data_IF_467634672285
#
_entry.id   IF_467634672285
#
_cell.length_a   1.000
_cell.length_b   1.000
_cell.length_c   1.000
_cell.angle_alpha   90.00
_cell.angle_beta   90.00
_cell.angle_gamma   90.00
#
_symmetry.space_group_name_H-M   'P 1'
#
loop_
_entity.id
_entity.type
_entity.pdbx_description
1 polymer ?
#
# COMPACT_ATOMS: atom_id res chain seq x y z
N UNK A 1 -37.58 -1.83 -44.55
CA UNK A 1 -36.42 -1.82 -43.73
C UNK A 1 -35.93 -3.32 -43.79
N UNK A 2 -34.18 -3.52 -44.67
CA UNK A 2 -33.66 -4.75 -44.46
C UNK A 2 -33.21 -5.29 -43.48
N UNK A 3 -33.30 -5.90 -42.61
CA UNK A 3 -32.81 -6.59 -41.01
C UNK A 3 -31.57 -7.04 -41.47
N UNK A 4 -30.52 -6.16 -41.43
CA UNK A 4 -28.82 -6.42 -41.72
C UNK A 4 -29.04 -8.26 -40.82
N UNK A 5 -28.72 -9.19 -41.39
CA UNK A 5 -28.17 -10.43 -40.81
C UNK A 5 -26.85 -10.22 -40.56
N UNK A 6 -26.53 -10.08 -39.31
CA UNK A 6 -25.31 -10.12 -39.08
C UNK A 6 -24.40 -11.64 -39.47
N UNK A 7 -23.20 -11.50 -39.97
CA UNK A 7 -22.46 -12.46 -40.51
C UNK A 7 -21.96 -13.11 -39.62
N UNK A 8 -22.12 -14.79 -39.04
CA UNK A 8 -21.52 -15.09 -38.04
C UNK A 8 -19.81 -15.46 -37.94
N UNK A 9 -19.26 -15.46 -39.41
CA UNK A 9 -18.15 -15.14 -39.78
C UNK A 9 -17.56 -13.51 -39.01
N UNK A 10 -18.24 -13.03 -39.55
CA UNK A 10 -17.73 -11.21 -38.91
C UNK A 10 -18.03 -11.52 -37.59
N UNK A 11 -18.75 -11.36 -36.88
CA UNK A 11 -18.84 -11.82 -35.82
C UNK A 11 -17.71 -12.59 -34.97
N UNK A 12 -17.64 -13.80 -35.21
CA UNK A 12 -16.30 -14.58 -34.97
C UNK A 12 -14.85 -13.80 -34.93
N UNK A 13 -14.74 -12.97 -36.10
CA UNK A 13 -13.66 -12.28 -36.23
C UNK A 13 -13.61 -10.97 -35.16
N UNK A 14 -14.69 -10.28 -34.79
CA UNK A 14 -14.27 -8.85 -33.78
C UNK A 14 -14.43 -10.00 -32.70
N UNK A 15 -14.98 -10.88 -32.05
CA UNK A 15 -14.99 -11.81 -30.94
C UNK A 15 -13.16 -12.21 -30.75
N UNK A 16 -12.87 -12.61 -31.63
CA UNK A 16 -10.95 -13.20 -31.77
C UNK A 16 -10.30 -12.02 -31.90
N UNK A 17 -10.64 -10.65 -32.83
CA UNK A 17 -9.99 -9.48 -32.12
C UNK A 17 -9.86 -8.64 -30.96
N UNK A 18 -10.98 -9.13 -30.31
CA UNK A 18 -11.28 -8.17 -28.99
C UNK A 18 -10.84 -9.57 -27.83
N UNK A 19 -10.47 -10.36 -27.86
CA UNK A 19 -9.89 -11.33 -27.06
C UNK A 19 -8.10 -11.54 -27.45
N UNK A 20 -7.73 -11.21 -28.33
CA UNK A 20 -6.48 -11.25 -28.78
C UNK A 20 -5.75 -9.32 -28.10
N UNK A 21 -6.86 -8.50 -28.38
CA UNK A 21 -6.75 -6.78 -27.87
C UNK A 21 -6.54 -7.07 -26.03
N UNK A 22 -7.56 -7.72 -25.84
CA UNK A 22 -7.60 -8.20 -23.92
C UNK A 22 -6.39 -8.60 -23.64
N UNK A 23 -5.96 -9.76 -24.04
CA UNK A 23 -4.87 -10.41 -24.02
C UNK A 23 -3.71 -9.46 -24.01
N UNK A 24 -3.39 -8.86 -25.20
CA UNK A 24 -2.22 -7.91 -25.73
C UNK A 24 -2.20 -6.51 -24.36
N UNK A 25 -3.33 -6.13 -24.24
CA UNK A 25 -3.37 -5.16 -23.02
C UNK A 25 -3.38 -5.74 -21.65
N UNK A 26 -3.50 -6.97 -21.49
CA UNK A 26 -3.35 -7.92 -20.05
C UNK A 26 -1.66 -8.12 -19.77
N UNK A 27 -1.00 -8.60 -21.11
CA UNK A 27 0.05 -8.55 -21.19
C UNK A 27 1.12 -7.28 -21.00
N UNK A 28 0.71 -6.63 -21.67
CA UNK A 28 1.59 -5.16 -21.71
C UNK A 28 1.49 -4.32 -20.53
N UNK A 29 0.20 -4.78 -19.49
CA UNK A 29 -0.04 -4.05 -18.43
C UNK A 29 0.88 -4.93 -17.28
N UNK A 30 0.97 -6.50 -17.42
CA UNK A 30 1.31 -7.14 -16.71
C UNK A 30 3.10 -6.90 -16.63
N UNK A 31 3.76 -6.30 -18.05
CA UNK A 31 5.21 -5.77 -18.04
C UNK A 31 5.40 -4.59 -17.25
N UNK A 32 4.23 -4.18 -16.78
CA UNK A 32 4.33 -2.77 -16.07
C UNK A 32 4.66 -2.83 -14.56
N UNK A 33 4.23 -4.38 -14.17
CA UNK A 33 4.33 -4.64 -12.79
C UNK A 33 5.85 -4.56 -12.53
N UNK A 34 6.07 -4.29 -10.86
CA UNK A 34 6.99 -4.20 -10.03
C UNK A 34 7.57 -6.13 -10.34
N UNK A 35 8.98 -6.02 -10.69
CA UNK A 35 9.49 -7.37 -10.79
C UNK A 35 9.32 -7.96 -9.78
N UNK A 36 8.51 -9.38 -8.79
CA UNK A 36 9.33 -9.67 -7.93
C UNK A 36 10.39 -9.85 -7.88
N UNK A 37 11.14 -9.75 -6.59
CA UNK A 37 12.40 -10.11 -6.01
C UNK A 37 11.97 -11.75 -6.45
N UNK A 38 13.81 -12.52 -6.02
CA UNK A 38 13.50 -13.82 -5.73
C UNK A 38 13.11 -14.59 -4.57
N UNK A 39 12.37 -16.14 -5.09
CA UNK A 39 11.69 -16.75 -4.43
C UNK A 39 12.21 -17.14 -2.99
N UNK A 40 13.06 -16.66 -2.94
CA UNK A 40 13.81 -16.65 -0.94
C UNK A 40 13.95 -15.64 -0.63
N UNK A 41 13.98 -14.31 -1.42
CA UNK A 41 13.89 -13.09 -0.78
C UNK A 41 12.14 -12.86 -0.53
N UNK A 42 11.47 -13.39 -1.69
CA UNK A 42 9.99 -12.73 -0.91
C UNK A 42 9.67 -14.39 0.32
N UNK A 43 10.23 -15.25 0.18
CA UNK A 43 9.44 -15.90 1.38
C UNK A 43 9.89 -15.41 2.98
N UNK A 44 11.53 -15.21 2.75
CA UNK A 44 12.06 -14.19 3.93
C UNK A 44 11.51 -13.11 4.27
N UNK A 45 10.65 -12.37 3.38
CA UNK A 45 10.01 -10.91 3.63
C UNK A 45 8.72 -11.06 4.38
N UNK A 46 7.78 -11.95 3.86
CA UNK A 46 6.81 -12.59 4.01
C UNK A 46 6.53 -13.24 5.28
N UNK A 47 7.49 -14.15 5.60
CA UNK A 47 7.92 -14.31 7.07
C UNK A 47 9.09 -13.25 7.84
N UNK A 48 8.89 -11.88 7.53
CA UNK A 48 9.67 -11.25 8.80
C UNK A 48 7.99 -10.54 8.67
N UNK A 49 7.62 -9.96 8.06
CA UNK A 49 6.66 -9.04 7.52
C UNK A 49 5.49 -10.09 8.76
N UNK A 50 5.39 -11.14 8.86
CA UNK A 50 4.52 -12.39 9.72
C UNK A 50 5.00 -11.84 11.08
N UNK A 51 6.04 -11.93 10.93
CA UNK A 51 6.47 -11.84 12.77
C UNK A 51 6.73 -10.47 13.34
N UNK A 52 6.79 -9.18 12.72
CA UNK A 52 5.97 -8.14 12.55
C UNK A 52 4.85 -7.85 13.22
N UNK A 53 3.67 -8.37 12.89
CA UNK A 53 2.29 -8.15 12.81
C UNK A 53 2.55 -8.83 13.91
N UNK A 54 2.98 -10.17 14.47
CA UNK A 54 2.98 -10.97 15.84
C UNK A 54 3.72 -9.96 17.20
N UNK A 55 4.53 -9.50 16.69
CA UNK A 55 5.20 -8.18 17.84
C UNK A 55 4.31 -6.95 18.05
N UNK A 56 3.64 -6.69 17.01
CA UNK A 56 2.79 -5.70 16.86
C UNK A 56 1.24 -5.72 18.04
N UNK A 57 0.86 -7.07 17.63
CA UNK A 57 -0.45 -7.85 18.12
C UNK A 57 -0.62 -7.16 19.49
N UNK A 58 0.89 -7.34 20.55
CA UNK A 58 0.87 -7.58 21.65
C UNK A 58 0.98 -5.99 22.33
N UNK A 59 0.72 -4.84 21.57
CA UNK A 59 1.40 -3.51 21.78
C UNK A 59 -0.10 -2.63 22.30
N UNK A 60 -0.37 -1.58 22.68
CA UNK A 60 -1.30 -0.67 22.56
C UNK A 60 -1.90 -0.49 21.60
N UNK A 61 -1.05 -0.60 20.52
CA UNK A 61 -1.18 0.14 19.15
C UNK A 61 -2.01 -0.85 18.41
N UNK A 62 -1.16 -2.29 18.71
CA UNK A 62 -1.57 -3.25 17.80
C UNK A 62 -3.30 -3.78 18.61
N UNK A 63 -3.20 -3.73 19.90
CA UNK A 63 -4.64 -3.33 20.33
C UNK A 63 -5.87 -2.74 20.01
N UNK A 64 -5.13 -1.86 19.93
CA UNK A 64 -6.34 -0.20 19.23
C UNK A 64 -7.48 -1.15 17.91
N UNK A 65 -7.97 -0.56 17.67
CA UNK A 65 -9.66 -0.39 16.61
C UNK A 65 -8.64 -0.43 15.08
N UNK A 66 -7.46 0.65 15.35
CA UNK A 66 -6.51 1.12 14.16
C UNK A 66 -5.59 -0.31 13.78
N UNK A 67 -4.99 -0.88 14.59
CA UNK A 67 -3.69 -1.44 14.85
C UNK A 67 -4.66 -3.21 14.22
N UNK A 68 -6.14 -3.26 14.70
CA UNK A 68 -6.56 -4.29 14.43
C UNK A 68 -6.82 -4.44 12.77
N UNK A 69 -7.72 -3.08 12.35
CA UNK A 69 -7.60 -2.95 10.90
C UNK A 69 -6.97 -3.28 10.14
N UNK A 70 -5.73 -2.51 10.23
CA UNK A 70 -4.67 -2.26 9.57
C UNK A 70 -3.74 -3.61 9.15
N UNK A 71 -3.29 -4.34 10.66
CA UNK A 71 -2.94 -5.85 10.41
C UNK A 71 -3.46 -6.54 10.21
N UNK A 72 -5.38 -6.86 10.07
CA UNK A 72 -6.35 -7.50 9.02
C UNK A 72 -6.20 -7.28 7.93
N UNK A 73 -5.52 -6.13 7.52
CA UNK A 73 -5.66 -5.75 5.90
C UNK A 73 -4.25 -6.03 5.61
N UNK A 74 -3.44 -6.06 6.20
CA UNK A 74 -1.64 -6.64 5.91
C UNK A 74 -1.95 -8.22 5.95
N UNK A 75 -2.18 -9.13 7.25
CA UNK A 75 -2.65 -10.44 6.66
C UNK A 75 -3.75 -10.83 5.58
N UNK A 76 -4.24 -10.31 5.36
CA UNK A 76 -5.35 -10.35 3.84
C UNK A 76 -4.42 -10.33 2.35
N UNK A 77 -3.36 -9.48 1.99
CA UNK A 77 -2.70 -9.72 1.22
C UNK A 77 -1.53 -10.49 0.76
N UNK A 78 -1.10 -11.12 2.52
CA UNK A 78 0.15 -12.15 2.99
C UNK A 78 -0.80 -13.28 2.30
N UNK A 79 -2.37 -13.99 2.67
CA UNK A 79 -3.11 -14.95 2.46
C UNK A 79 -3.31 -14.75 0.98
N UNK A 80 -3.14 -13.80 0.14
CA UNK A 80 -3.84 -13.60 -0.88
C UNK A 80 -2.16 -14.05 -2.09
N UNK A 81 -0.92 -13.73 -1.54
CA UNK A 81 -0.19 -14.04 -1.72
C UNK A 81 0.19 -12.81 -3.27
N UNK A 82 -0.39 -11.90 -2.60
CA UNK A 82 -0.41 -10.27 -2.68
C UNK A 82 0.87 -9.29 -2.31
N UNK A 83 1.39 -9.84 -1.56
CA UNK A 83 2.37 -9.11 -0.45
C UNK A 83 3.66 -9.47 -1.39
N UNK A 84 4.10 -8.43 -2.46
CA UNK A 84 5.04 -8.62 -3.03
C UNK A 84 6.40 -7.95 -2.56
N UNK A 85 7.98 -8.40 -2.35
CA UNK A 85 8.78 -7.83 -2.25
C UNK A 85 9.39 -7.49 -4.08
N UNK A 86 9.95 -5.99 -4.35
CA UNK A 86 10.34 -5.16 -5.33
C UNK A 86 11.15 -4.97 -5.00
N UNK A 87 12.85 -4.29 -5.94
CA UNK A 87 13.48 -3.47 -6.15
C UNK A 87 13.25 -2.29 -7.12
N UNK A 88 12.25 -2.56 -7.32
CA UNK A 88 11.17 -1.75 -8.41
C UNK A 88 10.65 -0.20 -8.21
N UNK A 89 10.24 -0.11 -7.01
CA UNK A 89 9.56 1.00 -6.37
C UNK A 89 10.32 1.87 -5.98
N UNK A 90 9.62 3.10 -6.27
CA UNK A 90 10.73 4.26 -5.58
C UNK A 90 10.20 4.34 -4.04
N UNK A 91 9.55 4.28 -3.63
CA UNK A 91 8.47 4.39 -1.95
C UNK A 91 8.87 3.47 -1.02
N UNK A 92 9.19 3.01 0.45
CA UNK A 92 9.31 1.54 1.08
C UNK A 92 8.71 0.75 0.46
N UNK A 93 7.13 1.30 0.49
CA UNK A 93 6.06 0.25 -0.45
C UNK A 93 5.34 1.02 -1.28
N UNK A 94 4.39 0.54 -1.74
CA UNK A 94 3.44 0.82 -2.29
C UNK A 94 2.07 -0.14 -2.58
N UNK A 95 1.18 0.34 -1.86
CA UNK A 95 -0.15 -0.59 -2.74
C UNK A 95 -0.44 -0.18 -4.04
N UNK A 96 -1.08 -0.73 -4.70
CA UNK A 96 -1.49 -0.75 -5.79
C UNK A 96 -2.89 -1.38 -6.29
N UNK A 97 -4.30 -0.91 -6.97
CA UNK A 97 -5.39 -1.62 -7.54
C UNK A 97 -5.06 -1.78 -8.74
N UNK A 98 -5.39 -3.14 -8.88
CA UNK A 98 -4.94 -3.58 -10.67
C UNK A 98 -6.22 -3.62 -11.03
N UNK A 99 -6.12 -3.99 -12.76
CA UNK A 99 -7.29 -4.10 -12.90
C UNK A 99 -8.09 -5.36 -12.85
N UNK A 100 -9.43 -5.82 -12.91
CA UNK A 100 -10.05 -6.70 -12.35
C UNK A 100 -10.19 -6.65 -10.83
N UNK A 101 -9.74 -5.96 -10.28
CA UNK A 101 -9.59 -5.68 -9.02
C UNK A 101 -8.74 -6.33 -7.72
N UNK A 102 -8.13 -7.48 -9.01
CA UNK A 102 -6.64 -7.51 -7.71
C UNK A 102 -5.81 -6.02 -7.20
N UNK A 103 -5.43 -6.57 -6.18
CA UNK A 103 -4.79 -5.70 -5.14
C UNK A 103 -3.26 -5.87 -4.75
N UNK A 104 -2.45 -5.38 -5.00
CA UNK A 104 -1.46 -5.83 -4.33
C UNK A 104 -0.63 -4.92 -3.47
N UNK A 105 0.78 -5.34 -2.34
CA UNK A 105 0.99 -4.60 -1.85
C UNK A 105 2.84 -4.83 -1.84
N UNK A 106 3.38 -4.17 -3.07
CA UNK A 106 4.59 -4.10 -3.26
C UNK A 106 5.52 -3.30 -1.65
N UNK A 107 6.51 -4.06 -1.68
CA UNK A 107 7.27 -3.68 -0.33
C UNK A 107 8.79 -3.85 -1.09
N UNK A 108 9.07 -2.43 -1.03
CA UNK A 108 10.84 -2.30 -0.91
C UNK A 108 11.81 -3.29 -0.91
N UNK A 109 12.44 -3.85 -1.56
CA UNK A 109 13.68 -4.52 -1.22
C UNK A 109 14.92 -3.45 -1.65
N UNK A 110 15.67 -3.63 -0.90
CA UNK A 110 17.42 -3.09 -1.24
C UNK A 110 18.57 -3.50 -2.10
N UNK A 111 18.83 -3.37 -2.83
CA UNK A 111 20.10 -3.71 -3.92
C UNK A 111 21.48 -3.25 -3.07
N UNK A 112 22.07 -4.29 -2.35
CA UNK A 112 23.42 -3.96 -2.09
C UNK A 112 24.48 -5.04 -2.36
N UNK A 113 25.39 -4.64 -3.01
CA UNK A 113 26.58 -5.37 -3.56
C UNK A 113 25.65 -6.54 -4.75
N UNK A 114 24.84 -6.42 -5.51
CA UNK A 114 24.08 -6.90 -6.73
C UNK A 114 23.17 -7.35 -6.10
N UNK A 115 22.67 -7.85 -4.40
CA UNK A 115 21.90 -9.07 -3.99
C UNK A 115 20.77 -8.02 -3.20
N UNK A 116 19.57 -8.59 -3.63
CA UNK A 116 18.15 -8.28 -2.49
C UNK A 116 18.16 -8.33 -1.34
N UNK A 117 18.08 -7.35 -0.53
CA UNK A 117 18.34 -7.53 0.87
C UNK A 117 16.89 -6.68 1.26
N UNK A 118 16.65 -7.47 2.41
CA UNK A 118 15.20 -6.87 3.18
C UNK A 118 15.88 -5.86 4.25
N UNK A 119 14.61 -4.52 3.98
CA UNK A 119 14.73 -3.81 5.10
C UNK A 119 14.63 -3.80 6.78
N UNK A 120 15.18 -3.18 7.63
CA UNK A 120 14.96 -3.31 9.05
C UNK A 120 13.28 -3.72 9.62
N UNK A 121 13.04 -4.54 10.39
CA UNK A 121 11.88 -4.36 11.31
C UNK A 121 10.91 -2.91 10.96
N UNK A 122 12.01 -2.14 11.72
CA UNK A 122 11.23 -0.78 11.20
C UNK A 122 10.97 0.19 10.55
N UNK A 123 11.43 -0.52 9.35
CA UNK A 123 11.02 0.59 8.08
C UNK A 123 10.32 -0.20 7.25
N UNK A 124 10.59 -1.57 7.46
CA UNK A 124 9.73 -2.50 7.12
C UNK A 124 7.91 -2.32 7.87
N UNK A 125 7.80 -2.14 8.89
CA UNK A 125 6.69 -1.51 9.68
C UNK A 125 5.62 -0.89 9.53
N UNK A 126 6.78 0.81 9.31
CA UNK A 126 6.56 1.84 8.80
C UNK A 126 5.81 1.67 7.38
N UNK A 127 6.56 1.19 6.61
CA UNK A 127 6.08 1.86 4.84
C UNK A 127 4.94 0.34 4.70
N UNK A 128 4.54 -1.00 5.26
CA UNK A 128 3.10 -2.15 5.47
C UNK A 128 2.40 -1.35 6.15
N UNK A 129 2.21 -0.55 7.40
CA UNK A 129 1.43 0.16 8.05
C UNK A 129 0.62 1.33 7.08
N UNK A 130 1.55 2.03 6.26
CA UNK A 130 0.77 3.19 5.63
C UNK A 130 0.71 2.92 4.38
N UNK A 131 0.86 1.94 3.66
CA UNK A 131 0.33 1.39 2.81
C UNK A 131 -1.21 0.49 2.86
N UNK A 132 -1.14 -0.06 4.03
CA UNK A 132 -2.20 -0.93 4.78
C UNK A 132 -3.12 0.25 4.82
N UNK A 133 -3.40 1.63 5.12
CA UNK A 133 -4.23 2.38 4.94
C UNK A 133 -5.03 2.72 3.69
N UNK A 134 -3.75 2.93 2.82
CA UNK A 134 -4.40 3.06 1.14
C UNK A 134 -5.13 2.07 0.67
N UNK A 135 -4.64 0.65 1.21
CA UNK A 135 -5.64 -0.21 0.88
C UNK A 135 -6.73 -0.55 1.82
N UNK A 136 -6.96 -0.10 2.74
CA UNK A 136 -7.99 0.05 3.74
C UNK A 136 -9.56 0.83 3.01
N UNK A 137 -8.81 1.95 2.76
CA UNK A 137 -9.87 3.05 1.79
C UNK A 137 -9.84 2.42 0.47
N UNK A 138 -9.86 1.24 -0.29
CA UNK A 138 -9.48 0.95 -1.47
C UNK A 138 -8.97 1.57 -2.27
N UNK A 139 -7.92 2.43 -2.54
CA UNK A 139 -7.37 3.53 -3.05
C UNK A 139 -7.43 3.28 -4.87
N UNK A 140 -8.64 4.45 -4.99
CA UNK A 140 -9.24 4.67 -6.55
C UNK A 140 -8.09 5.80 -6.85
N UNK A 141 -8.32 7.01 -5.98
CA UNK A 141 -8.35 8.01 -6.51
C UNK A 141 -6.42 8.51 -6.09
N UNK A 142 -5.72 9.40 -6.48
CA UNK A 142 -4.50 10.22 -5.72
C UNK A 142 -4.96 10.60 -4.64
N UNK A 143 -4.31 9.97 -3.38
CA UNK A 143 -4.00 9.56 -2.08
C UNK A 143 -4.43 11.74 -1.82
N UNK A 144 -5.31 11.88 -0.68
CA UNK A 144 -5.35 13.29 -0.21
C UNK A 144 -4.47 13.50 0.33
N UNK A 145 -4.08 14.48 0.56
CA UNK A 145 -3.12 15.22 1.96
C UNK A 145 -2.88 14.23 3.18
N UNK A 146 -4.62 14.09 3.63
CA UNK A 146 -5.19 13.76 4.92
C UNK A 146 -5.05 11.94 4.82
N UNK A 147 -4.79 11.70 3.70
CA UNK A 147 -4.68 10.31 3.67
C UNK A 147 -3.30 9.86 3.52
N UNK A 148 -2.46 10.30 3.12
CA UNK A 148 -1.11 10.35 3.08
C UNK A 148 -0.46 10.73 4.72
N UNK A 149 -1.10 11.38 5.55
CA UNK A 149 -1.13 11.88 6.89
C UNK A 149 -1.21 10.92 7.65
N UNK A 150 -2.44 10.40 7.62
CA UNK A 150 -2.80 8.95 8.03
C UNK A 150 -1.86 7.78 8.20
N UNK A 151 -1.59 7.63 6.47
CA UNK A 151 -0.36 6.44 6.41
C UNK A 151 0.82 6.74 7.10
N UNK A 152 1.52 8.11 7.10
CA UNK A 152 2.38 8.53 7.71
C UNK A 152 2.46 8.02 9.38
N UNK A 153 1.13 8.70 9.74
CA UNK A 153 0.76 8.38 11.67
C UNK A 153 0.82 7.03 11.64
N UNK A 154 -0.09 6.06 11.14
CA UNK A 154 -0.12 4.93 11.00
C UNK A 154 0.85 4.12 11.43
N UNK A 155 2.22 4.00 10.14
CA UNK A 155 3.48 3.84 9.77
C UNK A 155 4.40 4.31 10.87
N UNK A 156 4.17 5.32 11.54
CA UNK A 156 5.07 5.94 13.12
C UNK A 156 4.74 4.96 14.15
N UNK A 157 3.38 5.06 14.00
CA UNK A 157 2.66 3.37 15.26
C UNK A 157 3.26 2.44 15.34
N UNK A 158 3.07 2.01 13.89
CA UNK A 158 3.41 0.42 13.68
C UNK A 158 5.38 0.51 14.26
N UNK A 159 5.86 0.84 13.63
CA UNK A 159 7.43 1.28 13.87
C UNK A 159 7.64 1.54 15.28
N UNK A 160 7.17 2.05 16.04
CA UNK A 160 7.50 2.53 17.66
C UNK A 160 6.89 1.76 18.47
N UNK A 161 5.55 0.40 17.97
CA UNK A 161 5.23 -0.27 18.49
C UNK A 161 6.24 -1.72 18.22
N UNK A 162 6.61 -1.83 17.06
CA UNK A 162 8.23 -2.72 16.82
C UNK A 162 9.10 -2.48 17.56
N UNK A 163 9.71 -1.35 17.60
CA UNK A 163 11.35 -1.10 18.52
C UNK A 163 10.68 -0.94 20.01
N UNK A 164 9.37 -0.64 20.96
CA UNK A 164 9.47 -0.59 22.04
C UNK A 164 9.70 0.88 22.16
N UNK A 165 9.46 1.87 21.29
CA UNK A 165 9.60 3.47 21.88
C UNK A 165 8.43 4.10 21.85
N UNK A 166 8.20 4.95 22.73
CA UNK A 166 7.06 6.12 22.57
C UNK A 166 7.11 6.72 22.27
N UNK A 167 5.54 7.57 21.30
CA UNK A 167 5.60 8.16 20.61
C UNK A 167 5.05 9.57 21.24
N UNK A 168 5.93 10.38 21.19
CA UNK A 168 5.22 12.33 21.10
C UNK A 168 3.78 12.02 20.67
N UNK A 169 3.15 13.17 21.34
CA UNK A 169 1.51 13.40 21.23
C UNK A 169 1.61 14.55 19.65
N UNK A 170 2.27 14.86 19.00
CA UNK A 170 2.85 15.43 17.26
C UNK A 170 3.81 14.43 16.55
N UNK A 171 3.53 14.03 15.93
CA UNK A 171 4.40 12.95 14.72
C UNK A 171 5.26 14.21 14.33
N UNK A 172 6.36 13.76 13.97
CA UNK A 172 7.50 14.10 13.31
C UNK A 172 8.32 13.35 12.09
N UNK A 173 8.15 13.94 10.75
CA UNK A 173 9.48 13.39 9.85
C UNK A 173 10.41 14.38 9.35
N UNK A 174 11.69 13.84 9.49
CA UNK A 174 12.59 15.38 9.58
C UNK A 174 12.66 16.08 10.16
N UNK A 175 12.07 16.14 11.65
CA UNK A 175 12.01 17.33 12.54
C UNK A 175 11.11 17.96 12.32
N UNK A 176 10.14 18.00 11.19
CA UNK A 176 8.94 18.11 11.20
C UNK A 176 7.63 17.71 11.18
N UNK A 177 6.27 18.50 11.64
CA UNK A 177 5.30 17.80 11.73
C UNK A 177 5.05 17.39 10.58
N UNK A 178 4.12 15.80 10.56
CA UNK A 178 3.49 14.76 9.68
C UNK A 178 2.72 15.57 8.26
N UNK A 179 2.02 16.53 8.85
CA UNK A 179 1.54 17.33 7.49
C UNK A 179 2.30 18.10 6.97
N UNK A 180 3.20 18.69 7.57
CA UNK A 180 3.80 19.88 6.54
C UNK A 180 4.98 19.06 5.57
N UNK A 181 5.74 17.39 6.13
CA UNK A 181 6.08 17.31 5.62
C UNK A 181 5.49 16.42 3.88
N UNK A 182 4.23 16.14 4.75
CA UNK A 182 3.53 15.30 3.07
C UNK A 182 2.96 16.74 2.60
N UNK A 183 2.82 17.57 2.97
CA UNK A 183 2.62 18.80 1.80
C UNK A 183 3.65 19.08 1.03
N UNK A 184 4.98 18.95 1.91
CA UNK A 184 6.48 19.56 1.02
C UNK A 184 6.52 18.42 -0.50
N UNK A 185 6.26 17.03 0.38
CA UNK A 185 6.45 16.23 -0.45
C UNK A 185 5.89 15.88 -1.32
N UNK A 186 4.13 15.88 -1.46
CA UNK A 186 3.43 15.32 -2.10
C UNK A 186 2.33 17.03 -2.32
N UNK A 187 3.22 17.70 -2.84
CA UNK A 187 2.56 19.16 -3.03
C UNK A 187 1.32 19.40 -4.37
N UNK A 188 1.31 18.58 -4.72
CA UNK A 188 -0.36 18.71 -5.66
C UNK A 188 -1.02 16.84 -5.28
N UNK A 189 -1.09 16.65 -4.42
CA UNK A 189 -2.35 15.63 -3.69
C UNK A 189 -3.24 16.85 -3.20
N UNK A 190 -4.76 16.34 -3.93
CA UNK A 190 -5.95 17.33 -3.10
C UNK A 190 -6.06 16.95 -1.98
N UNK A 191 -6.83 18.12 -1.20
CA UNK A 191 -7.08 17.87 0.20
C UNK A 191 -9.07 17.54 -0.02
N UNK A 192 -8.96 16.55 1.36
CA UNK A 192 -10.44 16.24 1.19
C UNK A 192 -10.71 15.87 2.94
N UNK A 193 -11.25 17.10 3.35
CA UNK A 193 -11.94 17.33 4.51
C UNK A 193 -12.79 16.50 4.88
N UNK A 194 -13.44 15.64 4.32
CA UNK A 194 -14.35 14.71 4.87
C UNK A 194 -13.84 12.95 4.71
N UNK A 195 -12.72 13.33 4.90
CA UNK A 195 -11.23 12.20 4.76
C UNK A 195 -11.23 11.67 6.26
N UNK A 196 -12.17 10.42 6.61
CA UNK A 196 -12.31 9.63 8.19
C UNK A 196 -11.05 8.74 8.30
N UNK A 197 -9.97 9.38 8.92
CA UNK A 197 -8.97 8.44 9.19
C UNK A 197 -9.33 6.77 9.40
N UNK A 198 -8.45 6.00 9.38
CA UNK A 198 -8.42 4.29 9.43
C UNK A 198 -8.68 4.16 11.34
N UNK A 199 -9.60 3.94 11.94
CA UNK A 199 -10.12 3.04 13.20
C UNK A 199 -9.72 4.40 14.30
N UNK A 200 -9.64 5.92 13.97
CA UNK A 200 -9.11 6.81 15.14
C UNK A 200 -10.44 7.67 13.95
N UNK A 201 -10.61 9.04 15.01
CA UNK A 201 -11.12 10.49 14.53
C UNK A 201 -10.36 11.78 13.98
N UNK A 202 -10.85 12.46 13.44
CA UNK A 202 -10.31 13.06 12.48
C UNK A 202 -9.01 14.26 13.59
N UNK A 203 -10.14 14.44 14.65
CA UNK A 203 -9.50 15.25 16.04
C UNK A 203 -7.97 14.12 16.36
N UNK A 204 -8.20 12.99 16.21
CA UNK A 204 -6.75 12.31 16.66
C UNK A 204 -5.72 12.78 15.51
N UNK A 205 -6.33 12.56 14.65
CA UNK A 205 -5.11 12.51 13.30
C UNK A 205 -4.53 14.43 13.38
N UNK A 206 -5.34 15.16 13.54
CA UNK A 206 -4.80 16.42 13.32
C UNK A 206 -3.92 16.85 14.16
N UNK A 207 -4.08 16.59 15.69
CA UNK A 207 -3.18 16.45 16.35
C UNK A 207 -2.32 15.72 16.40
N UNK A 208 -2.48 14.47 15.82
CA UNK A 208 -0.77 13.59 16.02
C UNK A 208 -0.40 14.01 14.60
N UNK A 209 -0.49 14.82 13.70
CA UNK A 209 -0.12 15.07 12.30
C UNK A 209 0.40 16.75 12.20
N UNK A 210 -0.36 17.50 13.39
CA UNK A 210 0.03 19.26 12.83
C UNK A 210 -1.33 19.46 11.64
N UNK A 211 -2.07 18.64 11.08
CA UNK A 211 -3.00 18.85 9.98
C UNK A 211 -4.17 19.96 10.51
N UNK A 212 -3.94 20.64 10.05
CA UNK A 212 -4.94 22.17 9.83
C UNK A 212 -6.10 22.31 8.68
#
# INVERSE_FOLDING_TARGET
MAKRRFSPVRLAIIIAAGAICMVAVNEYRRSQRPAPAPPDVQQKGVEQVQAILAKVAGTDFGQSRRGQILSDTIARFIARGSLVFTADIGPQALYRRELLGHEALYVKAMVIGGRLVLRDDEILAEGVFHEAVHAARGGNAAASIEEECDGFAAGLCAAAAVTGTALPDLLLLEGRPVAEFVKRVYPTNPRCPSYQPVGESTEWLRRRTGLE
#
